data_IF_342914262669
#
_entry.id   IF_342914262669
#
_cell.length_a   1.000
_cell.length_b   1.000
_cell.length_c   1.000
_cell.angle_alpha   90.00
_cell.angle_beta   90.00
_cell.angle_gamma   90.00
#
_symmetry.space_group_name_H-M   'P 1'
#
loop_
_entity.id
_entity.type
_entity.pdbx_description
1 polymer ?
#
# COMPACT_ATOMS: atom_id res chain seq x y z
N UNK A 1 8.66 -1.95 -9.68
CA UNK A 1 9.08 -0.69 -8.40
C UNK A 1 8.24 -0.70 -7.51
N UNK A 2 8.98 -0.47 -6.24
CA UNK A 2 8.44 -1.26 -4.84
C UNK A 2 8.22 0.38 -3.94
N UNK A 3 7.04 0.21 -3.67
CA UNK A 3 6.30 1.57 -2.96
C UNK A 3 5.85 0.74 -1.52
N UNK A 4 5.93 2.02 -0.83
CA UNK A 4 5.56 2.09 0.55
C UNK A 4 5.26 3.52 0.69
N UNK A 5 4.44 3.45 2.59
CA UNK A 5 4.26 4.72 2.74
C UNK A 5 5.19 4.90 4.45
N UNK A 6 5.79 6.12 4.69
CA UNK A 6 6.44 6.34 5.88
C UNK A 6 6.34 7.45 6.56
N UNK A 7 7.01 7.73 7.65
CA UNK A 7 6.38 8.83 8.64
C UNK A 7 7.65 9.28 8.16
N UNK A 8 7.53 10.98 7.89
CA UNK A 8 8.29 11.64 7.39
C UNK A 8 9.09 12.35 8.60
N UNK A 9 10.28 12.15 9.15
CA UNK A 9 10.45 12.58 10.32
C UNK A 9 10.65 14.07 10.47
N UNK A 10 10.92 14.83 9.01
CA UNK A 10 11.17 16.83 9.12
C UNK A 10 9.53 17.06 9.21
N UNK A 11 8.76 16.33 8.55
CA UNK A 11 7.11 17.12 8.49
C UNK A 11 6.35 16.64 9.13
N UNK A 12 6.56 17.00 10.55
CA UNK A 12 5.80 16.51 11.82
C UNK A 12 4.71 16.64 11.76
N UNK A 13 3.82 15.26 12.48
CA UNK A 13 2.18 15.94 12.41
C UNK A 13 1.38 15.39 11.29
N UNK A 14 2.21 15.36 9.70
CA UNK A 14 1.79 15.39 8.86
C UNK A 14 1.37 13.60 8.58
N UNK A 15 0.29 13.68 7.85
CA UNK A 15 0.00 11.68 7.64
C UNK A 15 1.42 11.52 6.64
N UNK A 16 1.35 9.78 6.90
CA UNK A 16 2.58 9.00 6.34
C UNK A 16 2.26 9.18 4.62
N UNK A 17 3.46 9.52 4.24
CA UNK A 17 3.55 9.86 2.95
C UNK A 17 3.85 8.49 1.79
N UNK A 18 3.97 9.05 0.55
CA UNK A 18 4.22 7.92 -0.73
C UNK A 18 5.32 8.21 -0.53
N UNK A 19 6.55 6.88 -0.78
CA UNK A 19 7.89 6.67 -0.62
C UNK A 19 8.12 5.60 -1.90
N UNK A 20 9.21 5.40 -2.97
CA UNK A 20 9.43 4.62 -3.20
C UNK A 20 10.75 4.19 -3.35
N UNK A 21 10.76 2.39 -2.78
CA UNK A 21 11.93 1.81 -2.17
C UNK A 21 13.52 1.44 -3.48
N UNK A 22 14.36 2.16 -2.98
CA UNK A 22 15.77 2.18 -4.10
C UNK A 22 16.53 2.36 -3.53
N UNK A 23 17.70 0.94 -3.77
CA UNK A 23 18.69 1.08 -3.22
C UNK A 23 18.98 0.95 -1.57
N UNK A 24 18.12 0.56 -0.78
CA UNK A 24 17.41 0.67 0.39
C UNK A 24 17.45 1.55 1.41
N UNK A 25 17.03 2.48 0.58
CA UNK A 25 16.83 4.08 0.46
C UNK A 25 14.95 4.21 0.49
N UNK A 26 14.37 5.31 1.15
CA UNK A 26 13.30 5.71 0.71
C UNK A 26 13.14 7.04 -0.16
N UNK A 27 13.13 7.08 -1.43
CA UNK A 27 12.68 8.15 -2.29
C UNK A 27 11.06 8.55 -1.80
N UNK A 28 11.13 9.98 -1.52
CA UNK A 28 9.50 10.76 -1.60
C UNK A 28 9.51 11.59 -3.13
N UNK A 29 8.69 11.07 -4.16
CA UNK A 29 8.69 11.45 -5.39
C UNK A 29 7.76 12.73 -5.31
N UNK A 30 7.35 13.45 -4.77
CA UNK A 30 6.35 14.62 -4.00
C UNK A 30 7.55 15.66 -3.81
N UNK A 31 8.01 15.42 -3.05
CA UNK A 31 9.63 16.31 -2.60
C UNK A 31 10.05 16.13 -3.79
N UNK A 32 10.72 15.43 -4.42
CA UNK A 32 11.29 15.30 -5.62
C UNK A 32 10.87 16.22 -6.58
N UNK A 33 9.56 16.18 -6.63
CA UNK A 33 8.74 17.53 -7.89
C UNK A 33 8.89 18.71 -7.16
N UNK A 34 8.95 19.14 -5.74
CA UNK A 34 9.10 19.85 -4.80
C UNK A 34 10.53 20.98 -5.21
N UNK A 35 11.31 20.10 -4.86
CA UNK A 35 12.82 20.50 -5.21
C UNK A 35 13.11 21.30 -6.71
N UNK A 36 12.89 20.21 -7.71
CA UNK A 36 12.60 20.51 -9.69
C UNK A 36 11.87 22.10 -9.16
N UNK A 37 10.68 21.91 -9.07
CA UNK A 37 9.93 23.29 -8.86
C UNK A 37 10.68 24.42 -8.26
N UNK A 38 11.60 24.18 -7.02
CA UNK A 38 12.46 25.25 -6.80
C UNK A 38 12.82 25.58 -7.42
N UNK A 39 14.02 24.89 -7.99
CA UNK A 39 15.17 24.88 -8.92
C UNK A 39 14.60 25.95 -9.74
N UNK A 40 13.53 25.46 -10.42
CA UNK A 40 13.38 26.15 -11.92
C UNK A 40 13.07 27.81 -11.28
N UNK A 41 12.63 27.97 -10.35
CA UNK A 41 12.11 29.09 -9.89
C UNK A 41 10.51 29.10 -9.81
N UNK A 42 9.21 28.27 -9.78
CA UNK A 42 8.46 28.31 -9.67
C UNK A 42 7.73 28.75 -8.88
N UNK A 43 6.69 29.72 -8.79
CA UNK A 43 5.66 29.90 -8.20
C UNK A 43 4.65 29.05 -7.21
N UNK A 44 4.75 28.89 -5.80
CA UNK A 44 4.39 28.01 -5.03
C UNK A 44 4.65 26.28 -5.30
N UNK A 45 5.55 25.95 -5.43
CA UNK A 45 6.31 24.35 -5.46
C UNK A 45 5.77 23.26 -5.14
N UNK A 46 5.24 23.43 -3.29
CA UNK A 46 4.66 22.57 -2.93
C UNK A 46 3.29 22.07 -3.61
N UNK A 47 2.38 23.11 -3.78
CA UNK A 47 0.88 22.94 -4.14
C UNK A 47 0.96 22.83 -5.87
N UNK A 48 2.12 22.82 -6.28
CA UNK A 48 2.23 22.55 -7.63
C UNK A 48 2.43 20.69 -7.56
N UNK A 49 3.98 20.26 -6.33
CA UNK A 49 3.81 19.22 -6.32
C UNK A 49 2.42 18.76 -6.19
N UNK A 50 1.94 18.81 -4.80
CA UNK A 50 0.35 17.97 -4.82
C UNK A 50 -0.12 17.61 -5.63
N UNK A 51 -0.27 18.60 -6.67
CA UNK A 51 -1.30 18.38 -8.22
C UNK A 51 -0.52 17.95 -9.05
N UNK A 52 0.94 17.51 -9.06
CA UNK A 52 1.29 16.71 -9.83
C UNK A 52 1.62 15.50 -9.29
N UNK A 53 1.82 15.39 -7.84
CA UNK A 53 2.49 13.94 -8.00
C UNK A 53 1.97 13.97 -6.34
N UNK A 54 0.88 13.35 -5.92
CA UNK A 54 0.59 14.09 -4.61
C UNK A 54 1.24 13.05 -3.30
N UNK A 55 1.34 13.53 -2.31
CA UNK A 55 2.36 12.61 -1.05
C UNK A 55 1.19 11.68 -0.67
N UNK A 56 -0.23 11.63 -0.80
CA UNK A 56 -0.97 10.13 -0.47
C UNK A 56 -1.22 9.44 -1.70
N UNK A 57 -0.93 7.84 -1.42
CA UNK A 57 -1.00 6.80 -2.39
C UNK A 57 -2.79 7.07 -2.77
N UNK A 58 -3.51 7.18 -1.93
CA UNK A 58 -5.29 6.65 -1.79
C UNK A 58 -5.13 7.84 -2.68
N UNK A 59 -4.99 8.83 -2.87
CA UNK A 59 -5.09 10.27 -3.62
C UNK A 59 -4.80 10.18 -5.15
N UNK A 60 -3.77 9.62 -5.35
CA UNK A 60 -2.88 8.99 -6.54
C UNK A 60 -3.83 8.19 -7.41
N UNK A 61 -4.12 6.89 -6.64
CA UNK A 61 -5.07 5.77 -7.29
C UNK A 61 -6.73 6.62 -7.07
N UNK A 62 -7.11 7.78 -6.60
CA UNK A 62 -8.54 8.33 -7.19
C UNK A 62 -8.34 9.04 -8.47
N UNK A 63 -7.38 9.84 -8.58
CA UNK A 63 -7.65 10.66 -9.13
C UNK A 63 -6.47 10.89 -10.55
N UNK A 64 -6.11 9.50 -10.82
CA UNK A 64 -4.99 9.49 -12.04
C UNK A 64 -5.46 7.88 -12.68
N UNK A 65 -5.68 7.91 -13.77
CA UNK A 65 -6.02 6.43 -14.46
C UNK A 65 -4.79 5.60 -14.59
N UNK A 66 -3.46 6.46 -14.80
CA UNK A 66 -2.12 6.43 -14.72
C UNK A 66 -1.47 5.95 -13.69
N UNK A 67 -1.73 5.88 -12.57
CA UNK A 67 -1.00 6.59 -11.24
C UNK A 67 0.42 6.28 -11.47
N UNK A 68 0.89 4.84 -11.99
CA UNK A 68 2.77 4.36 -11.70
C UNK A 68 2.85 5.98 -12.68
N UNK A 69 2.78 6.52 -13.77
CA UNK A 69 3.49 7.54 -14.59
C UNK A 69 3.97 8.79 -13.52
N UNK A 70 2.93 9.13 -12.92
CA UNK A 70 3.50 10.52 -12.08
C UNK A 70 4.43 10.10 -11.16
N UNK A 71 4.53 8.58 -10.31
CA UNK A 71 5.07 7.74 -9.63
C UNK A 71 6.99 7.95 -10.33
N UNK A 72 6.82 7.30 -10.94
CA UNK A 72 8.06 6.65 -12.33
C UNK A 72 8.73 8.22 -12.67
N UNK A 73 7.85 9.22 -13.14
CA UNK A 73 8.49 10.88 -13.16
C UNK A 73 9.18 11.21 -11.67
N UNK A 74 8.29 11.24 -10.90
CA UNK A 74 9.10 11.66 -9.50
C UNK A 74 10.41 11.03 -9.27
N UNK A 75 10.03 9.90 -9.66
CA UNK A 75 11.22 8.82 -9.26
C UNK A 75 12.53 9.46 -10.41
N UNK A 76 12.09 9.32 -11.29
CA UNK A 76 13.00 10.22 -12.78
C UNK A 76 14.14 11.20 -12.58
N UNK A 77 13.04 12.36 -11.71
CA UNK A 77 13.76 13.21 -10.79
C UNK A 77 14.25 13.18 -9.96
N UNK A 78 13.52 12.22 -9.26
CA UNK A 78 15.09 11.99 -7.74
C UNK A 78 16.28 11.34 -8.36
N UNK A 79 16.79 10.38 -9.43
CA UNK A 79 17.57 10.23 -9.79
C UNK A 79 18.51 11.14 -10.54
N UNK A 80 17.73 12.32 -10.89
CA UNK A 80 18.49 13.60 -11.79
C UNK A 80 19.06 14.27 -10.23
N UNK A 81 18.30 14.93 -9.33
CA UNK A 81 18.68 15.14 -8.33
C UNK A 81 19.79 14.84 -7.23
N UNK A 82 20.15 13.69 -7.57
CA UNK A 82 21.00 12.70 -6.42
C UNK A 82 22.35 12.90 -7.39
N UNK A 83 22.50 13.00 -8.52
CA UNK A 83 23.20 13.58 -9.45
C UNK A 83 23.83 14.85 -9.19
N UNK A 84 23.09 15.84 -9.04
CA UNK A 84 23.61 16.96 -9.11
C UNK A 84 23.95 17.34 -7.79
N UNK A 85 23.51 16.14 -6.51
CA UNK A 85 23.89 16.53 -5.58
C UNK A 85 22.58 17.55 -4.75
N UNK A 86 21.62 17.49 -5.46
CA UNK A 86 20.42 18.03 -4.75
C UNK A 86 19.61 17.21 -3.94
N UNK A 87 20.15 17.35 -2.53
CA UNK A 87 19.61 16.20 -1.77
C UNK A 87 18.13 16.47 -0.18
N UNK A 88 17.98 18.13 -0.84
CA UNK A 88 17.27 18.44 0.17
C UNK A 88 16.12 19.16 -0.52
N UNK A 89 14.99 20.01 -0.09
CA UNK A 89 14.52 21.16 -0.50
C UNK A 89 14.72 22.29 0.03
N UNK A 90 14.15 23.41 -0.62
CA UNK A 90 15.25 24.93 0.36
C UNK A 90 14.59 25.28 1.32
N UNK A 91 13.67 24.56 2.26
CA UNK A 91 13.09 24.24 3.19
C UNK A 91 14.32 23.33 4.47
N UNK A 92 15.14 22.67 3.54
CA UNK A 92 16.01 21.76 4.54
C UNK A 92 15.10 20.32 4.59
N UNK A 93 14.30 19.99 3.74
CA UNK A 93 13.46 18.79 4.16
C UNK A 93 14.36 17.84 3.10
N UNK A 94 14.89 16.90 3.71
CA UNK A 94 15.74 15.61 3.09
C UNK A 94 14.74 14.78 1.71
N UNK A 95 14.93 14.72 0.45
CA UNK A 95 14.65 13.86 -0.56
C UNK A 95 14.32 12.56 -0.24
N UNK A 96 15.42 11.77 0.59
CA UNK A 96 16.14 10.40 0.50
C UNK A 96 16.17 10.43 1.74
N UNK A 97 15.17 9.09 2.20
CA UNK A 97 15.27 8.45 3.38
C UNK A 97 15.89 6.80 3.62
N UNK A 98 16.61 7.22 5.10
CA UNK A 98 17.19 5.40 5.34
C UNK A 98 15.96 4.46 5.34
N UNK A 99 15.80 3.26 4.43
CA UNK A 99 14.73 2.31 4.91
C UNK A 99 14.76 1.92 5.69
N UNK A 100 13.83 1.39 6.88
CA UNK A 100 13.95 0.75 7.83
C UNK A 100 14.59 1.48 9.54
N UNK A 101 14.51 2.89 9.33
CA UNK A 101 14.95 3.78 10.13
C UNK A 101 14.04 3.92 11.44
N UNK A 102 14.43 3.59 12.53
CA UNK A 102 13.23 4.22 13.54
C UNK A 102 12.96 5.43 13.47
N UNK A 103 13.16 6.38 12.78
CA UNK A 103 13.31 8.00 12.32
C UNK A 103 12.25 7.76 10.88
N UNK A 104 12.34 7.02 10.44
CA UNK A 104 11.57 6.93 8.99
C UNK A 104 10.32 5.76 9.09
N UNK A 105 9.60 5.41 9.65
CA UNK A 105 8.90 3.60 10.14
C UNK A 105 8.29 3.92 8.55
N UNK A 106 8.05 2.71 8.02
CA UNK A 106 7.19 1.92 7.12
C UNK A 106 5.79 2.32 7.84
N UNK A 107 4.67 2.55 7.34
CA UNK A 107 3.26 1.97 7.89
C UNK A 107 2.81 1.22 6.41
N UNK A 108 0.97 0.73 6.67
CA UNK A 108 0.26 0.48 5.96
C UNK A 108 0.65 0.74 4.61
N UNK A 109 0.65 0.22 3.41
CA UNK A 109 0.97 0.85 2.54
C UNK A 109 -0.10 1.85 1.65
N UNK A 110 -1.44 1.32 2.29
CA UNK A 110 -2.58 2.39 1.42
C UNK A 110 -3.20 3.09 3.23
N UNK A 111 -3.12 4.24 2.77
CA UNK A 111 -3.45 5.61 3.92
C UNK A 111 -5.21 5.54 4.31
N UNK A 112 -6.05 4.74 3.11
CA UNK A 112 -7.55 4.47 3.75
C UNK A 112 -7.80 3.08 3.23
N UNK A 113 -8.80 1.97 3.26
CA UNK A 113 -8.90 0.93 2.37
C UNK A 113 -10.54 0.98 3.12
N UNK A 114 -11.19 1.34 1.66
CA UNK A 114 -12.98 1.26 1.22
C UNK A 114 -13.31 -0.17 1.37
N UNK A 115 -12.49 -1.39 1.05
CA UNK A 115 -13.54 -2.63 1.19
C UNK A 115 -12.13 -3.62 1.10
N UNK A 116 -12.26 -4.37 1.91
CA UNK A 116 -11.46 -5.62 2.01
C UNK A 116 -12.70 -6.76 2.13
N UNK A 117 -11.64 -8.27 0.74
CA UNK A 117 -12.08 -9.13 0.82
C UNK A 117 -11.26 -10.46 0.60
N UNK A 118 -11.57 -11.21 1.33
CA UNK A 118 -10.10 -12.49 1.67
C UNK A 118 -11.10 -13.36 1.02
N UNK A 119 -10.21 -13.81 -0.32
CA UNK A 119 -10.81 -14.88 -1.40
C UNK A 119 -10.13 -16.11 -0.70
N UNK A 120 -10.96 -17.20 -1.07
CA UNK A 120 -11.07 -18.83 -0.99
C UNK A 120 -10.93 -19.46 -2.54
N UNK A 121 -9.68 -18.84 -2.68
CA UNK A 121 -9.73 -19.31 -4.25
C UNK A 121 -8.81 -20.60 -4.41
N UNK A 122 -8.02 -20.74 -3.87
CA UNK A 122 -6.77 -21.75 -4.01
C UNK A 122 -7.52 -23.21 -3.88
N UNK A 123 -7.77 -24.35 -4.35
CA UNK A 123 -8.20 -25.25 -4.93
C UNK A 123 -7.47 -26.24 -3.79
N UNK A 124 -5.86 -26.34 -3.98
CA UNK A 124 -5.42 -27.11 -2.93
C UNK A 124 -5.22 -26.71 -1.51
N UNK A 125 -6.17 -25.41 -0.86
CA UNK A 125 -6.79 -24.97 0.20
C UNK A 125 -7.91 -25.17 0.28
N UNK A 126 -8.99 -25.48 -0.31
CA UNK A 126 -10.39 -25.69 -0.08
C UNK A 126 -9.99 -27.25 -0.22
N UNK A 127 -9.58 -27.99 -0.77
CA UNK A 127 -9.24 -29.62 -0.31
C UNK A 127 -9.01 -29.66 1.27
N UNK A 128 -7.96 -28.44 1.56
CA UNK A 128 -7.28 -28.78 3.07
C UNK A 128 -8.46 -28.68 4.19
N UNK A 129 -9.25 -27.43 3.31
CA UNK A 129 -10.49 -27.13 4.33
C UNK A 129 -11.56 -28.22 4.46
N UNK A 130 -12.28 -28.94 3.25
CA UNK A 130 -12.99 -29.69 3.17
C UNK A 130 -13.15 -30.77 3.25
N UNK A 131 -11.72 -31.29 4.13
CA UNK A 131 -11.29 -32.62 4.39
C UNK A 131 -11.18 -33.55 3.06
N UNK A 132 -10.96 -33.16 1.72
CA UNK A 132 -11.00 -33.91 1.15
C UNK A 132 -12.15 -33.84 -0.38
N UNK A 133 -13.24 -32.92 0.26
CA UNK A 133 -14.54 -33.21 -1.03
C UNK A 133 -14.56 -31.80 -0.76
N UNK A 134 -14.42 -30.64 -1.92
CA UNK A 134 -14.91 -30.05 -2.03
C UNK A 134 -16.43 -29.65 -2.52
N UNK A 135 -16.93 -28.76 -2.17
CA UNK A 135 -18.24 -28.55 -2.62
C UNK A 135 -18.68 -28.02 -3.68
N UNK A 136 -19.40 -28.50 -4.72
CA UNK A 136 -19.55 -28.06 -5.87
C UNK A 136 -20.09 -26.47 -5.87
N UNK A 137 -21.00 -25.78 -4.86
CA UNK A 137 -21.06 -24.91 -4.93
C UNK A 137 -19.85 -23.84 -4.93
N UNK A 138 -18.85 -24.13 -4.51
CA UNK A 138 -17.64 -23.48 -4.68
C UNK A 138 -16.81 -23.10 -6.21
N UNK A 139 -17.42 -24.00 -6.93
CA UNK A 139 -17.09 -24.17 -8.07
C UNK A 139 -17.78 -23.36 -9.31
N UNK A 140 -19.10 -22.57 -8.60
CA UNK A 140 -19.89 -21.87 -9.52
C UNK A 140 -19.50 -20.46 -8.98
N UNK A 141 -19.10 -19.73 -8.02
CA UNK A 141 -18.57 -18.32 -7.84
C UNK A 141 -17.37 -18.27 -7.25
N UNK A 142 -16.44 -17.17 -6.96
CA UNK A 142 -15.96 -16.41 -6.04
C UNK A 142 -16.59 -16.81 -4.27
N UNK A 143 -16.16 -17.58 -3.82
CA UNK A 143 -15.92 -17.72 -2.21
C UNK A 143 -14.84 -16.60 -1.38
N UNK A 144 -15.76 -15.96 -0.54
CA UNK A 144 -14.54 -15.03 -0.05
C UNK A 144 -15.56 -14.73 1.55
N UNK A 145 -14.99 -13.63 2.07
CA UNK A 145 -15.32 -13.10 3.28
C UNK A 145 -15.00 -11.69 3.71
N UNK A 146 -16.04 -11.29 3.84
CA UNK A 146 -16.05 -9.52 4.35
C UNK A 146 -15.76 -9.38 5.54
N UNK A 147 -14.50 -8.84 5.36
CA UNK A 147 -13.93 -8.82 6.77
C UNK A 147 -13.62 -6.76 6.92
N UNK A 148 -13.14 -6.83 8.40
CA UNK A 148 -13.14 -5.36 8.16
C UNK A 148 -12.35 -4.27 7.62
N UNK A 149 -12.35 -3.55 7.17
CA UNK A 149 -11.66 -2.51 6.08
C UNK A 149 -11.17 -1.22 7.59
N UNK A 150 -11.22 -1.44 8.21
CA UNK A 150 -10.49 -0.86 9.74
C UNK A 150 -10.21 -1.12 10.42
N UNK A 151 -9.58 -2.20 10.27
CA UNK A 151 -8.63 -3.12 11.32
C UNK A 151 -6.88 -3.02 10.65
N UNK A 152 -6.55 -2.70 9.54
CA UNK A 152 -5.26 -2.79 8.86
C UNK A 152 -4.68 -1.86 9.92
N UNK A 153 -3.27 -2.14 9.54
CA UNK A 153 -2.31 -1.95 10.92
C UNK A 153 -0.81 -2.21 9.81
N UNK A 154 -0.18 -1.49 9.98
CA UNK A 154 1.19 -0.93 9.20
C UNK A 154 2.57 -2.55 9.34
N UNK A 155 3.74 -2.00 9.01
CA UNK A 155 4.77 -2.62 9.39
C UNK A 155 5.58 -2.73 10.42
N UNK A 156 5.93 -3.55 11.38
CA UNK A 156 6.08 -3.71 12.80
C UNK A 156 4.93 -2.79 13.91
N UNK A 157 3.73 -2.66 13.34
CA UNK A 157 2.80 -1.88 14.04
C UNK A 157 2.88 -3.39 15.17
N UNK A 158 2.45 -3.16 16.67
CA UNK A 158 2.52 -3.93 17.72
C UNK A 158 0.58 -4.69 17.64
N UNK A 159 0.77 -6.33 17.73
CA UNK A 159 -0.96 -7.01 17.67
C UNK A 159 -0.92 -6.90 19.03
N UNK A 160 -2.13 -6.94 19.67
CA UNK A 160 -2.46 -6.65 21.12
C UNK A 160 -3.26 -8.38 21.00
N UNK A 161 -2.60 -8.62 21.57
CA UNK A 161 -3.68 -10.27 21.95
C UNK A 161 -5.01 -10.01 22.69
N UNK A 162 -6.20 -10.26 21.70
CA UNK A 162 -7.29 -10.14 22.58
C UNK A 162 -7.63 -11.16 23.48
N UNK A 163 -8.53 -10.45 24.65
CA UNK A 163 -8.66 -11.46 25.89
C UNK A 163 -9.68 -12.25 25.41
N UNK A 164 -10.45 -12.51 24.44
CA UNK A 164 -11.38 -13.77 24.05
C UNK A 164 -10.91 -14.40 23.37
N UNK A 165 -9.97 -14.80 23.10
CA UNK A 165 -9.07 -15.65 22.28
C UNK A 165 -8.07 -16.40 23.06
N UNK A 166 -7.72 -17.59 22.84
CA UNK A 166 -6.71 -17.98 23.41
C UNK A 166 -5.83 -19.13 22.70
N UNK A 167 -6.54 -18.90 21.12
CA UNK A 167 -5.39 -19.55 19.54
C UNK A 167 -5.70 -17.90 18.99
N UNK A 168 -4.48 -17.52 18.91
CA UNK A 168 -4.35 -16.43 17.68
C UNK A 168 -3.26 -16.66 17.14
N UNK A 169 -3.80 -16.79 15.50
CA UNK A 169 -2.34 -17.12 14.67
C UNK A 169 -2.44 -16.50 13.77
N UNK A 170 -1.23 -16.65 12.39
CA UNK A 170 -1.20 -15.85 11.48
C UNK A 170 -1.48 -16.49 9.94
N UNK A 171 -1.89 -15.83 9.63
CA UNK A 171 -2.25 -16.03 7.82
C UNK A 171 -1.62 -15.46 6.80
N UNK A 172 -0.38 -16.05 6.22
CA UNK A 172 0.37 -15.16 5.53
C UNK A 172 0.02 -15.55 4.09
N UNK A 173 -0.62 -14.18 3.44
CA UNK A 173 -1.71 -14.09 2.58
C UNK A 173 -1.07 -13.17 1.13
N UNK A 174 -1.53 -13.34 -0.02
CA UNK A 174 -1.19 -12.11 -0.96
C UNK A 174 -2.29 -11.53 -1.22
N UNK A 175 -1.87 -9.96 -0.74
CA UNK A 175 -2.63 -8.84 -1.15
C UNK A 175 -2.80 -8.27 -2.00
N UNK A 176 -4.48 -8.08 -2.79
CA UNK A 176 -3.74 -7.39 -4.32
C UNK A 176 -4.85 -5.86 -4.31
N UNK A 177 -3.76 -5.07 -4.55
CA UNK A 177 -4.48 -3.74 -4.37
C UNK A 177 -4.82 -3.16 -5.88
N UNK A 178 -6.31 -2.75 -5.75
CA UNK A 178 -7.10 -2.33 -7.00
C UNK A 178 -6.64 -0.69 -7.17
N UNK A 179 -6.26 -0.35 -8.36
CA UNK A 179 -5.85 0.99 -8.61
C UNK A 179 -6.78 1.60 -9.71
N UNK A 180 -7.65 1.01 -10.36
CA UNK A 180 -8.76 1.89 -10.94
C UNK A 180 -9.98 0.89 -10.92
N UNK A 181 -11.01 1.63 -10.55
CA UNK A 181 -12.72 1.47 -10.65
C UNK A 181 -12.54 0.85 -11.58
N UNK A 182 -13.94 -0.21 -11.57
CA UNK A 182 -14.53 -0.87 -12.95
C UNK A 182 -16.01 -2.06 -12.32
N UNK A 183 -16.42 -2.30 -13.34
CA UNK A 183 -18.03 -2.48 -13.13
C UNK A 183 -18.04 -3.60 -14.14
N UNK A 184 -18.39 -5.26 -14.57
CA UNK A 184 -18.46 -6.17 -15.20
C UNK A 184 -17.13 -6.39 -16.28
N UNK A 185 -16.34 -6.13 -15.16
CA UNK A 185 -14.71 -6.36 -16.29
C UNK A 185 -14.81 -7.86 -16.40
N UNK A 186 -14.24 -7.62 -17.87
CA UNK A 186 -14.16 -9.18 -18.50
C UNK A 186 -12.73 -9.34 -17.89
N UNK A 187 -12.67 -11.33 -17.66
CA UNK A 187 -11.39 -11.55 -17.31
C UNK A 187 -10.19 -10.95 -18.07
N UNK A 188 -9.96 -10.94 -18.97
CA UNK A 188 -8.81 -10.79 -19.92
C UNK A 188 -8.66 -8.97 -19.64
N UNK A 189 -9.58 -8.33 -18.97
CA UNK A 189 -9.26 -6.73 -18.54
C UNK A 189 -8.76 -6.93 -16.87
N UNK A 190 -8.69 -7.88 -16.29
CA UNK A 190 -9.08 -7.55 -14.97
C UNK A 190 -7.24 -7.08 -14.53
N UNK A 191 -6.78 -7.71 -15.13
CA UNK A 191 -5.21 -7.01 -14.64
C UNK A 191 -4.70 -6.08 -14.56
N UNK A 192 -5.60 -5.26 -15.75
CA UNK A 192 -5.65 -3.72 -16.29
C UNK A 192 -6.06 -2.55 -14.49
N UNK A 193 -6.66 -3.38 -13.37
CA UNK A 193 -7.42 -2.34 -12.35
C UNK A 193 -6.55 -3.13 -11.54
N UNK A 194 -5.38 -3.86 -11.36
CA UNK A 194 -4.68 -4.15 -10.57
C UNK A 194 -3.35 -2.98 -10.06
N UNK A 195 -3.53 -2.33 -8.86
CA UNK A 195 -1.89 -1.58 -9.12
C UNK A 195 -0.67 -2.12 -8.84
N UNK A 196 -1.21 -3.17 -8.15
CA UNK A 196 0.00 -3.81 -7.17
C UNK A 196 -0.31 -5.04 -5.59
N UNK A 197 0.68 -5.28 -5.60
CA UNK A 197 0.71 -6.83 -4.40
C UNK A 197 1.40 -6.29 -3.53
N UNK A 198 0.55 -7.15 -2.28
CA UNK A 198 1.69 -6.53 -0.86
C UNK A 198 1.56 -7.86 0.07
N UNK A 199 2.43 -8.10 0.71
CA UNK A 199 2.03 -9.65 1.84
C UNK A 199 1.00 -8.91 3.08
N UNK A 200 0.13 -9.48 3.44
CA UNK A 200 -0.52 -9.42 3.99
C UNK A 200 -0.40 -10.74 5.48
N UNK A 201 -0.90 -10.24 7.05
CA UNK A 201 -0.98 -11.23 7.51
C UNK A 201 -2.13 -11.25 8.64
N UNK A 202 -3.24 -11.73 8.17
CA UNK A 202 -4.59 -12.03 8.51
C UNK A 202 -4.27 -12.70 9.75
N UNK A 203 -4.69 -12.18 10.48
CA UNK A 203 -4.18 -12.25 12.33
C UNK A 203 -5.48 -12.85 13.08
N UNK A 204 -5.75 -14.26 13.42
CA UNK A 204 -6.99 -15.11 12.91
C UNK A 204 -7.41 -15.47 14.48
N UNK A 205 -8.28 -15.63 15.40
CA UNK A 205 -8.73 -15.85 16.46
C UNK A 205 -9.66 -17.63 15.98
N UNK A 206 -8.65 -18.74 15.72
CA UNK A 206 -9.29 -20.02 15.80
C UNK A 206 -10.37 -20.57 15.92
N UNK A 207 -10.41 -19.94 17.48
CA UNK A 207 -11.26 -20.81 18.70
C UNK A 207 -12.72 -20.27 18.16
N UNK A 208 -12.21 -18.66 17.73
CA UNK A 208 -13.56 -17.93 17.62
C UNK A 208 -14.29 -18.10 15.92
N UNK A 209 -13.53 -17.85 14.92
CA UNK A 209 -13.63 -18.96 13.50
C UNK A 209 -13.93 -19.82 13.18
N UNK A 210 -14.05 -20.80 14.62
CA UNK A 210 -14.62 -22.32 14.42
C UNK A 210 -16.34 -22.15 14.60
N UNK A 211 -16.73 -20.61 15.15
CA UNK A 211 -18.07 -20.90 15.96
C UNK A 211 -18.80 -19.77 15.01
N UNK A 212 -17.87 -19.07 13.62
CA UNK A 212 -18.63 -18.36 12.57
C UNK A 212 -18.28 -19.20 11.58
N UNK A 213 -17.77 -20.06 11.07
CA UNK A 213 -17.69 -21.63 10.19
C UNK A 213 -18.82 -22.25 10.16
N UNK A 214 -19.68 -22.11 9.30
CA UNK A 214 -20.45 -23.22 9.27
C UNK A 214 -20.81 -24.45 8.82
#
# INVERSE_FOLDING_TARGET
MKICRYKNPHLKGLPPRLGVIYNGQIIDPHLNFVAEYEREGLFNPWERAEVKCPSSLSKILSLYEKPFETIEEGFAIALFNEKIGELETTQGVPLFYPLDSDTSPITSPLDSIHSFRDFFCYEGHAKKAFKGSIPKEWYQGPTYFRQSHQNFIGHKDTIFWPSLTKKLDFEAELGVVIGLEGRNIKEHNAKNHIFGFTIINDISARDIQKKEWP
#
